data_IF_198066616391
#
_entry.id   IF_198066616391
#
_cell.length_a   1.000
_cell.length_b   1.000
_cell.length_c   1.000
_cell.angle_alpha   90.00
_cell.angle_beta   90.00
_cell.angle_gamma   90.00
#
_symmetry.space_group_name_H-M   'P 1'
#
loop_
_entity.id
_entity.type
_entity.pdbx_description
1 polymer ?
#
# COMPACT_ATOMS: atom_id res chain seq x y z
N UNK A 1 -4.03 23.90 -2.28
CA UNK A 1 -2.72 23.67 -3.39
C UNK A 1 -2.43 22.28 -3.60
N UNK A 2 -2.76 21.12 -2.98
CA UNK A 2 -2.02 20.06 -3.61
C UNK A 2 -2.76 19.27 -5.02
N UNK A 3 -3.41 19.89 -5.42
CA UNK A 3 -3.89 18.99 -6.79
C UNK A 3 -3.34 20.11 -7.89
N UNK A 4 -1.98 20.61 -7.62
CA UNK A 4 -1.95 21.47 -9.03
C UNK A 4 -0.70 21.06 -10.19
N UNK A 5 -0.11 19.56 -9.87
CA UNK A 5 0.22 18.97 -10.59
C UNK A 5 -0.23 17.31 -10.69
N UNK A 6 0.08 16.70 -12.05
CA UNK A 6 -0.62 15.69 -11.79
C UNK A 6 0.73 14.70 -11.71
N UNK A 7 1.77 14.80 -11.27
CA UNK A 7 3.02 13.55 -10.53
C UNK A 7 4.31 14.69 -11.45
N UNK A 8 5.01 14.32 -10.11
CA UNK A 8 6.51 14.97 -10.33
C UNK A 8 7.29 14.31 -11.64
N UNK A 9 6.74 13.14 -11.90
CA UNK A 9 7.27 12.76 -12.80
C UNK A 9 7.38 13.92 -14.37
N UNK A 10 6.01 14.30 -14.58
CA UNK A 10 5.31 14.65 -15.34
C UNK A 10 5.79 16.28 -15.42
N UNK A 11 6.25 16.65 -14.39
CA UNK A 11 6.88 18.25 -13.91
C UNK A 11 8.12 18.32 -14.48
N UNK A 12 8.73 17.16 -14.03
CA UNK A 12 10.41 16.88 -14.52
C UNK A 12 10.61 16.94 -15.75
N UNK A 13 9.77 15.84 -16.56
CA UNK A 13 10.17 15.69 -18.38
C UNK A 13 9.25 17.22 -18.88
N UNK A 14 8.55 17.90 -18.15
CA UNK A 14 8.70 19.02 -18.68
C UNK A 14 9.52 19.82 -19.08
N UNK A 15 10.40 20.03 -18.19
CA UNK A 15 11.19 21.15 -17.59
C UNK A 15 12.56 20.58 -18.03
N UNK A 16 13.31 19.61 -18.25
CA UNK A 16 14.71 18.94 -18.10
C UNK A 16 14.23 17.78 -19.45
N UNK A 17 15.36 17.87 -20.35
CA UNK A 17 15.72 16.41 -21.14
C UNK A 17 17.15 16.49 -21.39
N UNK A 18 17.11 15.05 -22.00
CA UNK A 18 18.43 14.49 -22.02
C UNK A 18 19.16 14.46 -20.68
N UNK A 19 20.80 14.45 -21.25
CA UNK A 19 21.79 13.93 -19.95
C UNK A 19 21.15 14.29 -18.60
N UNK A 20 20.92 16.13 -17.90
CA UNK A 20 20.06 16.28 -17.22
C UNK A 20 19.07 15.71 -16.17
N UNK A 21 18.08 15.36 -17.57
CA UNK A 21 16.44 14.56 -17.02
C UNK A 21 17.01 13.05 -16.29
N UNK A 22 18.02 12.64 -17.11
CA UNK A 22 18.46 11.12 -16.80
C UNK A 22 19.22 10.42 -15.90
N UNK A 23 19.89 12.17 -15.42
CA UNK A 23 20.93 11.97 -14.03
C UNK A 23 19.73 12.64 -13.01
N UNK A 24 18.95 13.10 -13.46
CA UNK A 24 17.83 13.73 -12.33
C UNK A 24 16.98 12.17 -11.76
N UNK A 25 16.88 11.24 -13.12
CA UNK A 25 16.10 10.64 -12.92
C UNK A 25 17.46 8.76 -11.83
N UNK A 26 18.46 9.41 -11.86
CA UNK A 26 19.22 7.90 -11.16
C UNK A 26 19.08 8.40 -10.20
N UNK A 27 19.20 9.52 -9.89
CA UNK A 27 19.32 9.94 -8.40
C UNK A 27 18.08 9.60 -7.93
N UNK A 28 16.75 10.20 -8.51
CA UNK A 28 15.31 10.43 -7.42
C UNK A 28 15.10 8.60 -7.83
N UNK A 29 15.40 7.91 -8.50
CA UNK A 29 14.72 6.92 -9.26
C UNK A 29 15.38 5.11 -8.94
N UNK A 30 16.78 6.02 -8.84
CA UNK A 30 17.75 4.37 -8.88
C UNK A 30 18.09 4.59 -10.59
N UNK A 31 17.75 3.79 -11.34
CA UNK A 31 18.03 3.94 -12.27
C UNK A 31 16.40 4.10 -13.83
N UNK A 32 17.47 4.61 -15.17
CA UNK A 32 15.70 3.92 -15.90
C UNK A 32 15.19 2.99 -16.11
N UNK A 33 13.81 2.78 -16.09
CA UNK A 33 12.89 1.29 -16.31
C UNK A 33 12.65 1.37 -17.22
N UNK A 34 12.59 -0.34 -17.91
CA UNK A 34 11.72 -0.37 -18.75
C UNK A 34 10.23 -0.12 -18.69
N UNK A 35 9.98 -0.02 -19.53
CA UNK A 35 8.15 0.37 -19.71
C UNK A 35 7.59 -1.24 -20.37
N UNK A 36 6.73 -1.58 -19.60
CA UNK A 36 6.21 -2.80 -19.56
C UNK A 36 5.16 -2.86 -20.94
N UNK A 37 5.27 -2.95 -21.85
CA UNK A 37 4.18 -2.83 -23.29
C UNK A 37 2.97 -3.73 -22.56
N UNK A 38 1.56 -3.14 -23.24
CA UNK A 38 0.49 -3.76 -23.12
C UNK A 38 -0.30 -4.06 -24.61
N UNK A 39 -0.81 -4.93 -24.76
CA UNK A 39 -1.99 -5.08 -25.54
C UNK A 39 -2.76 -3.43 -26.30
N UNK A 40 -3.15 -4.12 -26.98
CA UNK A 40 -4.04 -2.68 -27.76
C UNK A 40 -5.57 -2.88 -26.75
N UNK A 41 -5.65 -4.44 -26.49
CA UNK A 41 -6.67 -4.62 -25.93
C UNK A 41 -6.99 -3.69 -24.51
N UNK A 42 -5.60 -4.15 -23.86
CA UNK A 42 -5.27 -3.88 -22.68
C UNK A 42 -5.18 -2.20 -22.12
N UNK A 43 -4.90 -1.93 -23.36
CA UNK A 43 -4.73 -0.45 -23.51
C UNK A 43 -6.16 0.46 -23.55
N UNK A 44 -7.19 -0.11 -24.68
CA UNK A 44 -8.24 0.25 -24.72
C UNK A 44 -9.35 -0.46 -23.04
N UNK A 45 -9.08 -1.11 -22.66
CA UNK A 45 -10.00 -1.19 -21.55
C UNK A 45 -9.16 -0.30 -20.20
N UNK A 46 -8.14 0.23 -20.24
CA UNK A 46 -7.93 1.29 -19.20
C UNK A 46 -8.28 2.66 -20.14
N UNK A 47 -8.59 2.90 -21.21
CA UNK A 47 -8.91 3.98 -21.98
C UNK A 47 -10.65 4.37 -21.85
N UNK A 48 -11.12 3.47 -22.28
CA UNK A 48 -12.45 3.05 -21.96
C UNK A 48 -12.83 3.00 -20.65
N UNK A 49 -12.39 2.68 -19.61
CA UNK A 49 -12.50 2.70 -17.97
C UNK A 49 -12.19 4.48 -17.46
N UNK A 50 -11.30 5.34 -18.22
CA UNK A 50 -11.17 6.38 -17.88
C UNK A 50 -9.94 6.23 -15.97
N UNK A 51 -9.36 5.66 -16.60
CA UNK A 51 -7.99 5.08 -15.37
C UNK A 51 -6.56 5.49 -16.17
N UNK A 52 -5.17 5.63 -15.60
CA UNK A 52 -4.23 5.67 -15.83
C UNK A 52 -3.86 4.04 -15.92
N UNK A 53 -2.96 3.77 -16.92
CA UNK A 53 -2.34 2.19 -17.39
C UNK A 53 -0.77 2.74 -17.25
N UNK A 54 0.09 1.93 -15.83
CA UNK A 54 1.55 2.34 -16.03
C UNK A 54 2.46 0.98 -15.74
N UNK A 55 3.27 1.12 -16.86
CA UNK A 55 4.05 -0.33 -16.58
C UNK A 55 5.42 -0.60 -16.70
N UNK A 56 5.87 -0.98 -15.92
CA UNK A 56 7.51 -0.96 -15.62
C UNK A 56 7.98 -2.54 -15.71
N UNK A 57 9.56 -2.37 -15.50
CA UNK A 57 10.37 -4.17 -15.32
C UNK A 57 11.15 -4.09 -14.55
N UNK A 58 11.48 -4.75 -13.58
CA UNK A 58 12.36 -4.76 -12.43
C UNK A 58 13.09 -6.35 -12.44
N UNK A 59 14.64 -5.88 -13.03
CA UNK A 59 14.98 -7.46 -13.71
C UNK A 59 16.03 -7.54 -12.72
N UNK A 60 16.17 -8.58 -12.46
CA UNK A 60 17.66 -9.24 -11.85
C UNK A 60 18.97 -10.31 -12.66
N UNK A 61 20.10 -10.18 -11.96
CA UNK A 61 20.92 -11.17 -12.76
C UNK A 61 20.93 -12.58 -13.06
N UNK A 62 20.99 -13.06 -14.10
CA UNK A 62 20.69 -14.32 -14.26
C UNK A 62 21.85 -15.16 -13.19
N UNK A 63 20.90 -16.07 -12.47
CA UNK A 63 21.37 -16.94 -11.71
C UNK A 63 21.88 -18.43 -13.06
N UNK A 64 22.58 -18.92 -12.13
CA UNK A 64 23.00 -20.43 -12.59
C UNK A 64 22.76 -21.60 -12.07
N UNK A 65 21.79 -21.51 -10.85
CA UNK A 65 21.60 -22.36 -9.95
C UNK A 65 19.95 -22.20 -10.13
N UNK A 66 19.45 -21.27 -10.06
CA UNK A 66 18.24 -20.75 -10.41
C UNK A 66 17.73 -20.62 -11.35
N UNK A 67 16.35 -20.56 -12.07
CA UNK A 67 15.29 -20.16 -13.04
C UNK A 67 15.14 -18.37 -12.64
N UNK A 68 14.99 -17.46 -13.59
CA UNK A 68 14.35 -16.35 -13.07
C UNK A 68 12.83 -16.33 -12.31
N UNK A 69 12.69 -15.61 -11.56
CA UNK A 69 10.82 -15.98 -10.70
C UNK A 69 10.10 -14.29 -10.83
N UNK A 70 9.28 -14.64 -12.28
CA UNK A 70 9.21 -13.26 -12.52
C UNK A 70 7.66 -13.44 -12.16
N UNK A 71 7.48 -12.06 -11.87
CA UNK A 71 5.83 -11.90 -11.33
C UNK A 71 5.26 -10.91 -11.48
N UNK A 72 4.20 -10.27 -12.22
CA UNK A 72 3.51 -8.77 -12.21
C UNK A 72 2.76 -9.17 -10.61
N UNK A 73 3.20 -7.27 -10.15
CA UNK A 73 2.35 -7.06 -9.43
C UNK A 73 1.59 -5.22 -9.86
N UNK A 74 0.91 -5.94 -8.94
CA UNK A 74 -0.42 -4.38 -9.52
C UNK A 74 -0.89 -3.59 -8.40
N UNK A 75 -0.69 -2.39 -8.65
CA UNK A 75 -1.21 -1.32 -7.44
C UNK A 75 -2.30 -0.35 -8.21
N UNK A 76 -2.91 -0.53 -7.16
CA UNK A 76 -4.65 -0.25 -7.79
C UNK A 76 -4.86 0.72 -6.98
N UNK A 77 -4.81 2.22 -7.52
CA UNK A 77 -5.57 3.40 -6.75
C UNK A 77 -6.78 4.36 -7.25
N UNK A 78 -7.50 4.23 -6.71
CA UNK A 78 -8.95 4.85 -7.07
C UNK A 78 -9.61 5.73 -5.65
N UNK A 79 -10.55 6.73 -6.24
CA UNK A 79 -11.59 7.60 -5.99
C UNK A 79 -12.87 6.80 -5.18
N UNK A 80 -13.67 7.25 -4.28
CA UNK A 80 -14.99 7.17 -4.07
C UNK A 80 -16.16 7.58 -4.93
N UNK A 81 -16.80 6.77 -5.88
CA UNK A 81 -17.53 6.52 -6.78
C UNK A 81 -19.01 7.52 -6.34
N UNK A 82 -19.54 7.56 -5.09
CA UNK A 82 -20.89 8.18 -5.00
C UNK A 82 -20.79 9.17 -3.82
N UNK A 83 -21.90 10.32 -3.52
CA UNK A 83 -21.39 10.64 -2.34
C UNK A 83 -21.69 9.98 -0.75
N UNK A 84 -21.34 10.47 -0.24
CA UNK A 84 -20.97 10.21 1.25
C UNK A 84 -22.40 10.16 1.24
N UNK A 85 -23.20 11.23 1.16
CA UNK A 85 -24.43 10.96 1.56
C UNK A 85 -25.38 9.62 1.27
N UNK A 86 -24.86 9.06 0.25
CA UNK A 86 -25.76 8.12 -0.17
C UNK A 86 -25.76 6.58 0.92
N UNK A 87 -26.76 5.60 0.29
CA UNK A 87 -26.47 4.56 1.21
C UNK A 87 -24.98 3.58 1.55
N UNK A 88 -24.93 2.72 2.20
CA UNK A 88 -23.92 2.12 2.42
C UNK A 88 -23.51 1.18 1.75
N UNK A 89 -24.34 0.57 1.05
CA UNK A 89 -24.42 -0.45 0.33
C UNK A 89 -24.18 -0.05 -1.46
N UNK A 90 -25.04 1.53 -1.51
CA UNK A 90 -25.17 1.61 -2.65
C UNK A 90 -23.49 2.31 -2.81
N UNK A 91 -22.70 3.09 -2.12
CA UNK A 91 -21.15 3.30 -2.11
C UNK A 91 -20.34 2.00 -2.35
N UNK A 92 -20.62 1.20 -1.57
CA UNK A 92 -19.79 -0.09 -1.79
C UNK A 92 -19.86 -0.59 -3.10
N UNK A 93 -20.78 -0.18 -3.37
CA UNK A 93 -21.19 -1.37 -4.59
C UNK A 93 -20.61 -0.62 -5.67
N UNK A 94 -20.47 0.51 -5.37
CA UNK A 94 -20.11 1.21 -7.14
C UNK A 94 -18.61 1.71 -6.90
N UNK A 95 -18.51 1.28 -5.70
CA UNK A 95 -16.45 0.99 -5.54
C UNK A 95 -16.39 -0.46 -6.11
N UNK A 96 -17.01 -1.33 -5.89
CA UNK A 96 -16.74 -2.39 -6.14
C UNK A 96 -17.11 -2.82 -8.03
N UNK A 97 -17.86 -2.58 -8.34
CA UNK A 97 -17.91 -2.61 -10.00
C UNK A 97 -16.67 -1.46 -10.47
N UNK A 98 -16.18 -0.37 -9.96
CA UNK A 98 -15.27 0.48 -10.52
C UNK A 98 -13.98 -0.18 -10.39
N UNK A 99 -13.21 -0.62 -9.12
CA UNK A 99 -12.13 -1.88 -9.48
C UNK A 99 -12.58 -3.11 -9.71
N UNK A 100 -13.46 -3.63 -9.76
CA UNK A 100 -13.65 -4.87 -10.57
C UNK A 100 -13.23 -4.69 -11.54
N UNK A 101 -13.71 -3.53 -12.60
CA UNK A 101 -13.20 -2.88 -13.96
C UNK A 101 -11.79 -2.89 -13.93
N UNK A 102 -10.93 -2.08 -13.23
CA UNK A 102 -9.49 -1.99 -13.02
C UNK A 102 -8.89 -3.32 -13.01
N UNK A 103 -9.55 -4.33 -11.83
CA UNK A 103 -8.81 -5.78 -11.79
C UNK A 103 -8.94 -6.51 -12.93
N UNK A 104 -9.88 -6.25 -13.30
CA UNK A 104 -10.04 -7.03 -15.10
C UNK A 104 -8.92 -6.52 -15.84
N UNK A 105 -8.60 -5.22 -16.38
CA UNK A 105 -7.37 -4.90 -16.76
C UNK A 105 -6.26 -5.35 -16.43
N UNK A 106 -5.91 -4.56 -15.42
CA UNK A 106 -4.99 -5.77 -14.32
C UNK A 106 -4.55 -7.20 -14.95
N UNK A 107 -5.64 -7.65 -14.88
CA UNK A 107 -5.85 -8.89 -15.17
C UNK A 107 -5.42 -9.41 -16.56
N UNK A 108 -5.92 -8.49 -17.07
CA UNK A 108 -5.45 -8.84 -18.94
C UNK A 108 -3.88 -8.23 -19.27
N UNK A 109 -4.06 -7.45 -18.26
CA UNK A 109 -1.93 -6.77 -18.43
C UNK A 109 -1.26 -8.23 -17.62
N UNK A 110 -2.10 -9.23 -17.49
CA UNK A 110 -0.85 -10.16 -16.66
C UNK A 110 -0.56 -10.46 -15.53
N UNK A 111 -1.01 -9.31 -14.57
CA UNK A 111 -1.33 -9.49 -12.69
C UNK A 111 -1.41 -10.84 -12.68
N UNK A 112 -0.41 -11.04 -11.49
CA UNK A 112 -0.65 -12.24 -10.84
C UNK A 112 -0.85 -11.59 -9.11
N UNK A 113 -0.17 -10.78 -8.46
CA UNK A 113 -0.79 -10.24 -7.61
C UNK A 113 -1.59 -8.31 -7.24
N UNK A 114 -2.08 -8.35 -7.14
CA UNK A 114 -3.21 -7.33 -6.92
C UNK A 114 -3.23 -6.82 -5.30
N UNK A 115 -2.61 -5.57 -5.16
CA UNK A 115 -3.07 -4.71 -4.02
C UNK A 115 -3.80 -3.46 -4.02
N UNK A 116 -4.73 -3.67 -3.24
CA UNK A 116 -5.92 -2.60 -3.65
C UNK A 116 -5.27 -1.50 -2.19
N UNK A 117 -6.06 -0.46 -1.93
CA UNK A 117 -5.79 0.53 -1.27
C UNK A 117 -6.42 0.45 0.35
N UNK A 118 -6.13 1.49 1.32
CA UNK A 118 -6.50 1.24 2.96
C UNK A 118 -8.17 1.42 2.48
N UNK A 119 -8.77 0.31 3.20
CA UNK A 119 -10.16 0.74 3.45
C UNK A 119 -10.76 0.68 1.88
N UNK A 120 -10.55 0.10 0.87
CA UNK A 120 -10.99 0.62 -0.46
C UNK A 120 -12.84 0.73 -0.53
N UNK A 121 -13.28 -0.02 -0.04
CA UNK A 121 -14.71 -0.17 -0.05
C UNK A 121 -15.65 0.44 0.79
N UNK A 122 -14.76 2.13 1.66
CA UNK A 122 -15.59 2.74 1.68
C UNK A 122 -14.88 4.32 1.89
N UNK A 123 -15.47 5.26 1.71
CA UNK A 123 -15.11 6.35 2.18
C UNK A 123 -14.11 6.92 3.75
N UNK A 124 -12.92 7.27 3.30
CA UNK A 124 -12.34 7.59 4.73
C UNK A 124 -12.66 7.83 5.56
N UNK A 125 -14.00 7.69 6.33
CA UNK A 125 -14.61 8.77 6.93
C UNK A 125 -14.57 9.35 8.91
N UNK A 126 -12.77 8.46 8.99
CA UNK A 126 -12.19 8.28 10.57
C UNK A 126 -11.72 9.75 11.04
N UNK A 127 -12.34 10.35 9.98
CA UNK A 127 -12.34 12.12 10.51
C UNK A 127 -13.39 12.71 11.45
N UNK A 128 -14.45 12.19 10.99
CA UNK A 128 -15.81 12.11 11.77
C UNK A 128 -15.84 11.84 13.02
N UNK A 129 -15.54 10.52 12.75
CA UNK A 129 -15.13 9.80 14.55
C UNK A 129 -16.73 9.52 14.65
N UNK A 130 -17.76 9.79 13.91
CA UNK A 130 -18.89 9.05 13.90
C UNK A 130 -18.93 7.63 13.79
N UNK A 131 -19.68 6.86 14.99
CA UNK A 131 -20.42 5.64 14.47
C UNK A 131 -20.61 5.05 12.78
N UNK A 132 -22.25 5.61 13.38
CA UNK A 132 -23.09 5.62 12.20
C UNK A 132 -22.67 6.80 11.15
N UNK A 133 -23.59 6.02 10.08
CA UNK A 133 -23.57 4.80 9.36
C UNK A 133 -22.15 4.51 9.39
N UNK A 134 -21.22 5.04 9.69
CA UNK A 134 -19.61 4.20 8.80
C UNK A 134 -19.01 2.82 9.32
N UNK A 135 -19.48 2.41 10.54
CA UNK A 135 -19.08 1.24 11.13
C UNK A 135 -20.42 0.22 10.62
N UNK A 136 -21.45 0.20 9.66
CA UNK A 136 -21.77 -0.72 8.97
C UNK A 136 -20.93 -1.15 7.53
N UNK A 137 -20.05 -0.11 7.41
CA UNK A 137 -19.08 -0.84 6.11
C UNK A 137 -17.97 -1.76 6.82
N UNK A 138 -18.39 -2.14 8.36
CA UNK A 138 -17.81 -3.42 8.98
C UNK A 138 -18.38 -4.53 8.62
N UNK A 139 -17.69 -6.07 7.84
CA UNK A 139 -17.58 -6.86 6.87
C UNK A 139 -17.07 -7.68 7.45
N UNK A 140 -17.45 -9.31 7.54
CA UNK A 140 -16.68 -10.19 7.84
C UNK A 140 -15.73 -10.75 6.93
N UNK A 141 -14.44 -11.26 6.96
CA UNK A 141 -13.26 -11.20 6.45
C UNK A 141 -13.51 -12.65 5.67
N UNK A 142 -14.33 -13.81 5.71
CA UNK A 142 -14.15 -14.61 5.10
C UNK A 142 -15.71 -14.91 4.53
N UNK A 143 -16.94 -14.11 4.76
CA UNK A 143 -18.15 -14.06 4.34
C UNK A 143 -18.79 -12.79 3.74
N UNK A 144 -18.16 -11.82 4.15
CA UNK A 144 -18.66 -10.64 3.54
C UNK A 144 -18.66 -10.31 1.95
N UNK A 145 -19.60 -9.36 2.17
CA UNK A 145 -19.67 -9.33 0.36
C UNK A 145 -18.52 -9.06 -0.36
N UNK A 146 -17.41 -7.75 0.45
CA UNK A 146 -16.50 -7.78 -0.55
C UNK A 146 -15.61 -8.88 -0.60
N UNK A 147 -15.58 -9.86 -0.22
CA UNK A 147 -14.49 -11.18 -0.15
C UNK A 147 -15.26 -12.14 -1.04
N UNK A 148 -16.54 -12.22 -0.85
CA UNK A 148 -16.80 -12.53 -2.00
C UNK A 148 -16.82 -12.56 -3.39
N UNK A 149 -17.27 -11.04 -3.58
CA UNK A 149 -16.47 -10.81 -4.80
C UNK A 149 -15.35 -10.95 -5.76
N UNK A 150 -14.72 -10.55 -4.84
CA UNK A 150 -13.07 -10.61 -5.18
C UNK A 150 -12.54 -12.36 -5.40
N UNK A 151 -13.49 -12.88 -4.51
CA UNK A 151 -12.74 -14.29 -4.74
C UNK A 151 -13.16 -15.26 -6.15
N UNK A 152 -14.44 -14.54 -6.50
CA UNK A 152 -14.67 -14.25 -7.68
C UNK A 152 -13.92 -14.00 -9.23
N UNK A 153 -13.00 -12.59 -8.76
CA UNK A 153 -12.32 -12.45 -9.70
C UNK A 153 -11.14 -13.10 -9.44
N UNK A 154 -10.43 -13.52 -8.10
CA UNK A 154 -9.19 -14.23 -7.96
C UNK A 154 -9.73 -15.64 -8.88
N UNK A 155 -10.86 -16.39 -8.86
CA UNK A 155 -10.55 -17.97 -9.77
C UNK A 155 -10.68 -17.36 -11.02
N UNK A 156 -11.80 -16.53 -11.26
CA UNK A 156 -11.74 -16.20 -12.66
C UNK A 156 -10.48 -15.98 -13.71
N UNK A 157 -9.87 -14.86 -12.92
CA UNK A 157 -8.56 -14.42 -13.53
C UNK A 157 -6.87 -15.22 -12.81
N UNK A 158 -7.03 -16.42 -12.20
CA UNK A 158 -5.61 -16.52 -11.59
C UNK A 158 -4.86 -15.71 -10.78
N UNK A 159 -5.28 -15.14 -10.04
CA UNK A 159 -4.98 -14.32 -9.59
C UNK A 159 -5.12 -14.43 -7.83
N UNK A 160 -3.88 -13.35 -7.37
CA UNK A 160 -3.74 -13.39 -5.86
C UNK A 160 -4.63 -12.21 -5.63
N UNK A 161 -5.21 -11.41 -4.73
CA UNK A 161 -5.45 -10.12 -4.59
C UNK A 161 -5.46 -10.05 -2.96
N UNK A 162 -4.79 -8.65 -2.20
CA UNK A 162 -4.60 -8.52 -1.18
C UNK A 162 -6.28 -7.24 -0.85
N UNK A 163 -6.76 -7.36 -0.15
CA UNK A 163 -8.13 -6.55 0.09
C UNK A 163 -8.15 -5.97 1.49
N UNK A 164 -7.88 -4.88 1.77
CA UNK A 164 -7.66 -3.87 2.61
C UNK A 164 -9.24 -3.34 3.31
N UNK A 165 -9.96 -4.17 3.90
CA UNK A 165 -11.52 -4.10 4.40
C UNK A 165 -11.48 -3.32 6.05
N UNK A 166 -12.53 -2.82 6.42
CA UNK A 166 -12.77 -2.50 7.72
C UNK A 166 -13.61 -3.88 8.23
N UNK A 167 -12.68 -4.63 9.04
CA UNK A 167 -13.13 -5.71 9.28
C UNK A 167 -14.42 -5.99 10.84
N UNK A 168 -15.58 -6.84 10.79
CA UNK A 168 -16.05 -6.91 11.55
C UNK A 168 -16.07 -8.46 12.12
N UNK A 169 -15.10 -8.76 13.35
CA UNK A 169 -14.90 -9.81 14.19
C UNK A 169 -16.02 -10.40 14.76
N UNK A 170 -16.99 -11.20 13.99
CA UNK A 170 -17.90 -12.04 14.92
C UNK A 170 -18.01 -13.27 15.77
N UNK A 171 -16.32 -13.60 15.61
CA UNK A 171 -16.23 -14.79 16.95
C UNK A 171 -15.59 -13.95 17.86
N UNK A 172 -15.10 -12.37 18.07
CA UNK A 172 -14.92 -11.96 18.99
C UNK A 172 -15.69 -10.25 19.29
N UNK A 173 -16.98 -10.93 19.50
CA UNK A 173 -18.57 -10.03 20.06
C UNK A 173 -18.24 -8.84 19.61
N UNK A 174 -18.27 -8.98 17.73
CA UNK A 174 -18.55 -7.93 16.71
C UNK A 174 -17.35 -6.94 16.86
N UNK A 175 -16.37 -7.03 16.87
CA UNK A 175 -14.84 -6.17 17.25
C UNK A 175 -14.61 -5.71 15.89
N UNK A 176 -14.48 -4.36 15.70
CA UNK A 176 -13.99 -3.75 14.09
C UNK A 176 -12.64 -3.57 14.31
N UNK A 177 -12.17 -3.61 13.58
CA UNK A 177 -10.16 -4.08 12.94
C UNK A 177 -10.31 -3.34 11.56
N UNK A 178 -9.06 -2.78 10.98
CA UNK A 178 -8.92 -2.28 10.30
C UNK A 178 -7.83 -3.61 9.60
N UNK A 179 -8.28 -4.01 8.47
CA UNK A 179 -7.68 -5.67 7.85
C UNK A 179 -7.27 -5.69 6.51
N UNK A 180 -6.38 -6.13 6.41
CA UNK A 180 -5.97 -6.91 5.14
C UNK A 180 -6.06 -8.46 4.68
N UNK A 181 -7.46 -8.36 3.80
CA UNK A 181 -7.58 -9.89 3.74
C UNK A 181 -6.75 -10.46 2.47
N UNK A 182 -6.21 -11.44 2.40
CA UNK A 182 -5.41 -12.09 1.46
C UNK A 182 -6.42 -13.51 0.66
N UNK A 183 -6.44 -13.36 -0.64
CA UNK A 183 -7.53 -14.27 -1.07
C UNK A 183 -6.34 -15.02 -2.13
N UNK A 184 -5.75 -16.03 -2.27
CA UNK A 184 -5.47 -16.70 -3.36
C UNK A 184 -5.91 -16.98 -4.87
N UNK A 185 -5.41 -17.43 -5.48
CA UNK A 185 -6.04 -17.48 -7.17
C UNK A 185 -6.67 -18.54 -6.92
N UNK A 186 -7.17 -19.38 -5.59
CA UNK A 186 -7.97 -20.19 -5.64
C UNK A 186 -9.20 -19.90 -5.31
N UNK A 187 -9.67 -18.21 -5.10
CA UNK A 187 -10.74 -18.01 -4.59
C UNK A 187 -10.71 -18.10 -2.52
N UNK A 188 -9.54 -18.89 -2.33
CA UNK A 188 -10.14 -18.80 -0.62
C UNK A 188 -9.26 -18.28 -0.01
N UNK A 189 -9.68 -17.35 1.26
CA UNK A 189 -9.20 -16.48 2.55
C UNK A 189 -7.59 -17.22 2.71
N UNK A 190 -6.75 -17.00 2.31
CA UNK A 190 -5.44 -17.48 3.01
C UNK A 190 -4.65 -17.22 4.24
N UNK A 191 -5.70 -16.15 4.39
CA UNK A 191 -5.46 -15.56 6.07
C UNK A 191 -5.55 -13.92 5.98
N UNK A 192 -5.34 -13.11 7.14
CA UNK A 192 -5.84 -11.57 7.63
C UNK A 192 -4.27 -11.24 8.28
N UNK A 193 -3.73 -10.05 7.72
CA UNK A 193 -3.03 -8.94 8.48
C UNK A 193 -3.77 -8.19 9.02
N UNK A 194 -3.91 -7.74 10.41
CA UNK A 194 -4.45 -6.53 11.12
C UNK A 194 -3.45 -5.24 11.38
N UNK A 195 -4.01 -4.02 11.26
CA UNK A 195 -3.19 -3.23 11.38
C UNK A 195 -2.40 -2.93 12.97
N UNK A 196 -0.97 -3.08 12.85
CA UNK A 196 -0.55 -2.81 13.90
C UNK A 196 -0.35 -1.74 15.10
N UNK A 197 0.00 -0.43 13.72
CA UNK A 197 0.42 0.92 14.07
C UNK A 197 -0.98 1.57 13.89
N UNK A 198 -1.66 2.27 14.99
CA UNK A 198 -2.88 2.70 14.58
C UNK A 198 -2.53 4.36 14.98
N UNK A 199 -2.42 5.13 13.98
CA UNK A 199 -2.97 6.96 14.24
C UNK A 199 -3.40 7.26 15.20
N UNK A 200 -3.25 8.28 15.31
CA UNK A 200 -4.33 9.13 16.71
C UNK A 200 -3.93 10.98 15.96
N UNK A 201 -3.48 11.27 15.24
CA UNK A 201 -3.33 12.43 14.60
C UNK A 201 -3.54 13.12 13.45
N UNK A 202 -4.49 14.41 14.09
CA UNK A 202 -5.53 15.38 13.50
C UNK A 202 -6.64 14.46 12.45
N UNK A 203 -7.08 14.08 10.97
CA UNK A 203 -7.96 13.92 10.57
C UNK A 203 -8.13 11.83 10.70
N UNK A 204 -7.08 11.82 10.89
CA UNK A 204 -6.76 10.17 11.89
C UNK A 204 -6.80 9.92 12.65
N UNK A 205 -7.71 9.67 13.10
CA UNK A 205 -8.94 9.06 14.39
C UNK A 205 -9.13 8.34 14.12
N UNK A 206 -8.31 6.88 13.38
CA UNK A 206 -8.58 6.13 13.51
C UNK A 206 -8.78 5.04 14.78
N UNK A 207 -8.12 5.60 16.04
CA UNK A 207 -8.16 4.75 17.13
C UNK A 207 -9.49 5.05 17.86
N UNK A 208 -9.96 5.40 17.20
CA UNK A 208 -11.82 5.57 18.26
C UNK A 208 -12.04 4.61 17.05
N UNK A 209 -11.89 3.81 16.49
CA UNK A 209 -13.12 2.70 15.61
C UNK A 209 -12.15 1.24 15.86
N UNK A 210 -10.76 0.80 15.88
CA UNK A 210 -10.10 -0.28 16.17
C UNK A 210 -8.95 0.22 16.97
N UNK A 211 -8.45 -1.54 17.24
CA UNK A 211 -7.14 -1.02 18.56
C UNK A 211 -5.87 -2.19 17.55
N UNK A 212 -5.05 -2.15 18.12
CA UNK A 212 -3.99 -2.52 17.67
C UNK A 212 -3.76 -4.05 17.49
N UNK A 213 -2.91 -4.71 16.25
CA UNK A 213 -3.34 -6.02 15.74
C UNK A 213 -2.39 -6.72 17.08
N UNK A 214 -3.55 -8.13 17.23
CA UNK A 214 -2.50 -9.04 18.14
C UNK A 214 -1.96 -10.28 17.38
N UNK A 215 -2.26 -10.45 15.98
CA UNK A 215 -1.41 -11.47 14.76
C UNK A 215 -0.09 -11.08 14.46
N UNK A 216 0.50 -10.06 14.91
CA UNK A 216 2.07 -10.12 14.24
C UNK A 216 2.52 -9.26 12.94
N UNK A 217 3.43 -10.45 12.45
CA UNK A 217 3.69 -9.69 10.89
C UNK A 217 3.61 -10.79 9.92
N UNK A 218 2.57 -11.51 9.65
CA UNK A 218 2.24 -12.77 8.94
C UNK A 218 2.45 -12.59 7.58
N UNK A 219 3.29 -13.44 7.08
CA UNK A 219 3.76 -13.86 5.70
C UNK A 219 2.75 -14.74 5.18
N UNK A 220 2.52 -14.37 4.03
CA UNK A 220 1.52 -15.27 2.94
C UNK A 220 2.14 -15.77 2.24
N UNK A 221 2.67 -17.36 2.29
CA UNK A 221 2.97 -17.86 1.09
C UNK A 221 2.25 -18.42 -0.31
N UNK A 222 2.83 -17.71 -1.57
CA UNK A 222 1.76 -17.56 -2.49
C UNK A 222 2.35 -18.35 -3.87
N UNK A 223 1.77 -19.04 -4.74
CA UNK A 223 2.64 -19.97 -6.00
C UNK A 223 2.94 -18.07 -6.28
N UNK A 224 3.14 -16.72 -6.41
CA UNK A 224 3.80 -15.91 -7.13
C UNK A 224 4.56 -15.57 -5.82
N UNK A 225 5.05 -15.42 -4.90
CA UNK A 225 5.99 -15.28 -3.92
C UNK A 225 5.32 -15.55 -2.27
N UNK A 226 6.39 -14.50 -1.33
CA UNK A 226 5.94 -13.99 -0.22
C UNK A 226 5.73 -13.02 -0.08
N UNK A 227 4.44 -12.71 0.63
CA UNK A 227 3.97 -11.49 0.71
C UNK A 227 3.92 -11.04 2.03
N UNK A 228 4.14 -9.72 2.84
CA UNK A 228 3.65 -9.09 4.03
C UNK A 228 2.61 -7.98 3.58
N UNK A 229 2.17 -7.52 4.33
CA UNK A 229 1.14 -6.38 4.28
C UNK A 229 1.48 -5.40 5.54
N UNK A 230 1.79 -4.51 5.27
CA UNK A 230 2.28 -3.28 6.19
C UNK A 230 0.97 -1.89 5.92
N UNK A 231 0.33 -2.35 6.80
CA UNK A 231 -0.64 -1.09 6.94
C UNK A 231 -0.72 0.17 7.11
N UNK A 232 -0.45 1.05 6.10
CA UNK A 232 -0.62 2.77 5.79
C UNK A 232 -0.13 2.78 7.35
N UNK A 233 -0.44 3.30 8.86
CA UNK A 233 0.66 4.47 9.40
C UNK A 233 1.25 3.19 9.73
N UNK A 234 1.49 1.67 10.01
CA UNK A 234 2.68 0.90 9.92
C UNK A 234 4.00 1.50 8.65
N UNK A 235 4.07 2.56 8.11
CA UNK A 235 4.97 2.44 7.16
C UNK A 235 5.74 3.53 7.64
N UNK A 236 5.72 4.58 8.66
CA UNK A 236 6.34 4.89 9.74
C UNK A 236 7.19 4.57 10.37
N UNK A 237 6.69 3.14 10.74
CA UNK A 237 7.60 1.99 11.70
C UNK A 237 8.98 1.03 11.49
N UNK A 238 9.95 2.13 11.04
CA UNK A 238 10.78 0.90 10.44
C UNK A 238 10.95 -0.84 10.75
N UNK A 239 10.74 -1.04 12.34
CA UNK A 239 10.85 -2.13 12.98
C UNK A 239 9.47 -3.12 12.04
N UNK A 240 8.41 -1.95 12.31
CA UNK A 240 7.22 -3.05 11.31
C UNK A 240 7.52 -3.68 9.58
N UNK A 241 7.94 -2.95 8.93
CA UNK A 241 9.04 -3.31 7.71
C UNK A 241 9.65 -4.32 7.78
N UNK A 242 10.65 -4.10 8.99
CA UNK A 242 11.88 -5.27 9.19
C UNK A 242 11.09 -6.09 9.93
N UNK A 243 9.97 -6.69 10.45
CA UNK A 243 9.65 -7.68 11.17
C UNK A 243 9.10 -8.85 9.87
N UNK A 244 8.11 -7.89 9.22
CA UNK A 244 7.91 -8.41 8.05
C UNK A 244 8.79 -9.22 6.88
N UNK A 245 9.85 -8.84 6.42
CA UNK A 245 11.03 -9.13 5.98
C UNK A 245 11.31 -10.37 6.91
N UNK A 246 11.77 -10.19 8.57
CA UNK A 246 12.58 -11.18 9.11
C UNK A 246 11.63 -12.86 8.93
N UNK A 247 10.57 -12.35 8.68
CA UNK A 247 9.38 -13.42 8.49
C UNK A 247 9.61 -14.13 6.83
N UNK A 248 10.13 -13.48 6.45
CA UNK A 248 10.73 -14.17 4.94
C UNK A 248 9.62 -13.12 3.65
N UNK A 249 9.09 -12.10 3.98
CA UNK A 249 8.60 -11.51 2.74
C UNK A 249 9.34 -11.39 1.69
N UNK A 250 9.08 -11.24 0.57
CA UNK A 250 9.76 -10.61 -0.68
C UNK A 250 9.06 -9.39 -1.24
N UNK A 251 7.81 -9.29 -1.15
CA UNK A 251 7.04 -8.46 -1.80
C UNK A 251 6.09 -7.89 -0.02
N UNK A 252 6.12 -6.52 0.13
CA UNK A 252 5.49 -5.97 1.30
C UNK A 252 4.59 -4.91 0.30
N UNK A 253 3.23 -5.30 0.74
CA UNK A 253 2.34 -4.23 0.10
C UNK A 253 2.52 -3.27 1.29
N UNK A 254 1.47 -1.94 1.02
CA UNK A 254 1.45 -0.93 2.02
C UNK A 254 0.52 -0.06 1.56
N UNK A 255 -0.64 -0.50 1.64
CA UNK A 255 -2.02 -0.09 1.60
C UNK A 255 -2.42 1.20 2.50
N UNK A 256 -2.52 2.61 1.90
CA UNK A 256 -2.38 3.70 2.34
C UNK A 256 -3.85 4.44 2.14
N UNK A 257 -4.17 5.20 3.23
CA UNK A 257 -4.68 6.75 3.27
C UNK A 257 -4.32 7.59 3.63
N UNK A 258 -3.84 8.68 2.56
CA UNK A 258 -3.24 10.21 3.23
C UNK A 258 -3.03 10.80 2.42
N UNK A 259 -3.51 12.09 3.53
CA UNK A 259 -3.61 13.35 2.91
C UNK A 259 -2.19 14.57 3.46
N UNK A 260 -2.32 15.63 2.54
CA UNK A 260 -1.59 16.85 2.93
C UNK A 260 -0.47 16.98 2.96
N UNK A 261 0.16 18.39 2.88
CA UNK A 261 1.36 18.36 2.90
C UNK A 261 2.69 18.14 3.73
N UNK A 262 2.47 17.66 5.04
CA UNK A 262 3.26 16.92 5.79
C UNK A 262 3.48 16.10 5.32
N UNK A 263 2.53 15.07 4.90
CA UNK A 263 2.50 13.29 4.82
C UNK A 263 3.48 13.22 3.47
N UNK A 264 2.75 14.14 2.62
CA UNK A 264 3.55 13.73 0.79
C UNK A 264 5.36 14.04 0.98
N UNK A 265 5.84 14.92 1.48
CA UNK A 265 7.41 14.86 1.60
C UNK A 265 7.72 12.96 1.86
N UNK A 266 7.56 12.93 2.84
CA UNK A 266 7.59 11.27 3.35
C UNK A 266 7.29 10.03 2.90
N UNK A 267 6.13 10.29 2.06
CA UNK A 267 5.81 9.54 0.99
C UNK A 267 7.10 9.04 0.08
N UNK A 268 7.85 9.71 -0.96
CA UNK A 268 8.79 8.98 -1.31
C UNK A 268 9.93 8.49 -0.58
N UNK A 269 10.18 8.18 0.35
CA UNK A 269 11.17 7.95 1.47
C UNK A 269 10.99 6.67 2.03
N UNK A 270 9.99 6.49 3.28
CA UNK A 270 9.88 5.50 3.64
C UNK A 270 9.31 4.47 3.47
N UNK A 271 8.52 3.89 2.15
CA UNK A 271 8.32 2.60 1.80
C UNK A 271 9.84 2.27 1.05
N UNK A 272 10.03 3.45 0.08
CA UNK A 272 11.35 2.79 -0.24
C UNK A 272 12.50 2.27 0.63
N UNK A 273 13.02 3.40 1.81
CA UNK A 273 13.76 2.96 2.70
C UNK A 273 13.61 1.42 3.00
N UNK A 274 12.63 1.41 3.61
CA UNK A 274 11.78 0.20 3.93
C UNK A 274 12.52 -0.99 3.30
N UNK A 275 12.02 -0.72 1.52
CA UNK A 275 13.16 -1.92 0.14
C UNK A 275 14.25 -2.24 0.58
N UNK A 276 15.04 -0.76 0.67
CA UNK A 276 16.23 -0.82 0.80
C UNK A 276 16.84 -1.78 2.10
N UNK A 277 16.43 -1.36 3.18
CA UNK A 277 17.24 -1.48 4.73
C UNK A 277 16.58 -3.13 4.75
N UNK A 278 15.48 -3.80 3.98
CA UNK A 278 15.22 -5.41 4.22
C UNK A 278 16.13 -6.07 3.24
N UNK A 279 16.26 -5.48 1.95
CA UNK A 279 16.61 -6.54 0.91
C UNK A 279 14.96 -7.33 0.16
N UNK A 280 14.08 -6.25 -0.32
CA UNK A 280 12.08 -7.04 -0.39
C UNK A 280 12.17 -5.58 -1.51
N UNK A 281 11.16 -6.08 -1.90
CA UNK A 281 10.36 -5.17 -2.95
C UNK A 281 8.84 -4.47 -2.34
N UNK A 282 8.73 -3.58 -2.29
CA UNK A 282 7.92 -2.74 -1.05
C UNK A 282 7.02 -1.76 -2.37
N UNK A 283 5.11 -1.85 -2.31
CA UNK A 283 4.19 -1.65 -3.15
C UNK A 283 3.51 -1.00 -2.33
N UNK A 284 3.74 0.95 -2.43
CA UNK A 284 3.05 2.23 -1.84
C UNK A 284 2.28 2.24 -2.49
N UNK A 285 0.69 2.21 -1.74
CA UNK A 285 -0.58 2.18 -2.76
C UNK A 285 -1.54 3.27 -1.68
N UNK A 286 -1.43 4.46 -2.28
CA UNK A 286 -2.84 5.57 -1.28
C UNK A 286 -3.79 5.79 -2.38
N UNK A 287 -4.88 6.38 -1.73
CA UNK A 287 -6.16 6.68 -2.38
C UNK A 287 -5.87 8.26 -3.03
N UNK A 288 -6.74 8.53 -3.94
CA UNK A 288 -6.91 9.51 -4.53
C UNK A 288 -8.05 10.46 -4.57
N UNK A 289 -7.90 11.47 -4.50
CA UNK A 289 -9.07 12.32 -4.67
C UNK A 289 -9.47 12.94 -3.78
N UNK A 290 -10.90 13.90 -3.28
CA UNK A 290 -11.06 14.54 -2.13
C UNK A 290 -12.78 14.23 -1.67
N UNK A 291 -13.02 13.46 -0.63
CA UNK A 291 -13.74 13.24 0.26
C UNK A 291 -14.65 14.36 1.10
N UNK A 292 -16.08 14.34 1.06
CA UNK A 292 -16.81 15.34 1.58
C UNK A 292 -17.43 15.13 2.37
N UNK A 293 -18.07 15.21 4.01
CA UNK A 293 -18.49 14.50 4.87
C UNK A 293 -20.05 15.36 4.87
N UNK A 294 -21.34 14.71 5.12
CA UNK A 294 -22.45 15.34 5.35
C UNK A 294 -22.39 16.24 6.66
N UNK A 295 -21.79 16.00 7.39
CA UNK A 295 -21.65 16.52 9.40
C UNK A 295 -20.33 17.29 9.35
N UNK A 296 -20.07 18.61 9.94
CA UNK A 296 -18.48 19.63 10.15
C UNK A 296 -17.94 18.57 11.21
N UNK A 297 -16.80 18.56 10.78
CA UNK A 297 -15.94 17.82 11.70
C UNK A 297 -14.82 19.15 11.99
N UNK A 298 -13.85 19.17 13.12
CA UNK A 298 -12.24 19.65 13.30
C UNK A 298 -11.07 18.92 13.25
N UNK A 299 -10.67 19.56 12.88
CA UNK A 299 -8.80 18.68 12.53
C UNK A 299 -8.10 18.60 13.67
N UNK A 300 -8.31 19.43 15.05
CA UNK A 300 -7.51 18.82 16.06
C UNK A 300 -6.57 20.04 15.94
N UNK A 301 -6.42 21.32 14.55
CA UNK A 301 -5.17 21.97 14.41
C UNK A 301 -5.94 23.69 14.82
N UNK A 302 -6.93 23.68 15.71
CA UNK A 302 -7.24 25.55 15.81
C UNK A 302 -8.17 25.80 14.33
N UNK A 303 -8.04 25.36 12.90
CA UNK A 303 -8.70 26.04 12.29
C UNK A 303 -10.64 25.74 12.14
N UNK A 304 -10.97 26.08 11.87
CA UNK A 304 -12.59 26.49 11.81
C UNK A 304 -13.42 24.89 11.21
N UNK A 305 -14.27 24.56 11.84
CA UNK A 305 -15.30 22.81 11.46
C UNK A 305 -15.58 23.28 9.86
N UNK A 306 -15.38 21.89 9.56
CA UNK A 306 -15.29 21.80 8.06
C UNK A 306 -15.88 20.69 7.13
N UNK A 307 -16.02 20.12 6.15
CA UNK A 307 -16.79 18.91 5.72
C UNK A 307 -15.63 18.17 4.75
N UNK A 308 -14.45 18.82 4.17
CA UNK A 308 -13.64 18.17 3.24
C UNK A 308 -12.36 17.35 4.20
N UNK A 309 -12.13 16.21 3.95
CA UNK A 309 -10.51 15.52 4.35
C UNK A 309 -10.06 16.29 3.81
N UNK A 310 -9.58 16.59 3.00
CA UNK A 310 -8.39 17.25 2.01
C UNK A 310 -8.58 16.09 0.87
N UNK A 311 -7.45 16.37 -0.06
CA UNK A 311 -6.63 15.63 -0.77
C UNK A 311 -6.10 14.56 -0.67
N UNK A 312 -6.30 13.23 -1.08
CA UNK A 312 -5.24 12.14 -1.17
C UNK A 312 -4.83 12.04 -2.50
N UNK A 313 -3.23 12.29 -2.19
CA UNK A 313 -2.60 12.74 -3.17
C UNK A 313 -2.01 11.22 -4.54
N UNK A 314 -2.69 9.85 -4.21
CA UNK A 314 -2.40 9.15 -5.27
C UNK A 314 -1.15 8.50 -4.92
N UNK A 315 0.00 8.62 -6.11
CA UNK A 315 1.38 8.63 -6.43
C UNK A 315 1.68 7.52 -6.05
N UNK A 316 0.97 6.15 -5.80
CA UNK A 316 1.38 4.64 -5.65
C UNK A 316 2.76 4.21 -6.58
N UNK A 317 3.65 3.92 -6.23
CA UNK A 317 4.90 3.16 -6.83
C UNK A 317 5.04 2.06 -6.19
N UNK A 318 6.04 1.23 -6.84
CA UNK A 318 7.14 0.20 -6.60
C UNK A 318 7.84 0.31 -6.14
N UNK A 319 9.20 0.45 -5.07
CA UNK A 319 10.54 0.16 -5.10
C UNK A 319 11.21 -1.49 -4.83
N UNK A 320 12.57 -1.53 -4.88
CA UNK A 320 13.17 -2.37 -4.82
C UNK A 320 14.17 -2.33 -4.26
N UNK A 321 14.53 -3.57 -4.02
CA UNK A 321 15.52 -4.12 -3.31
C UNK A 321 17.03 -3.50 -3.37
N UNK A 322 17.36 -3.38 -4.45
CA UNK A 322 18.88 -2.54 -5.13
C UNK A 322 18.62 -1.42 -4.61
N UNK A 323 17.23 -0.26 -4.16
CA UNK A 323 17.04 0.96 -3.65
C UNK A 323 16.55 1.53 -5.12
N UNK A 324 16.05 1.34 -6.13
CA UNK A 324 15.72 1.45 -7.55
C UNK A 324 14.26 1.92 -7.22
N UNK A 325 13.44 2.61 -8.16
CA UNK A 325 12.16 2.50 -7.39
C UNK A 325 11.28 3.12 -9.11
N UNK A 326 10.10 2.77 -9.34
CA UNK A 326 9.32 3.06 -10.54
C UNK A 326 9.06 4.37 -10.27
N UNK A 327 8.57 5.22 -11.22
CA UNK A 327 7.59 6.85 -10.94
C UNK A 327 6.22 5.88 -10.67
N UNK A 328 5.86 7.32 -10.20
CA UNK A 328 4.73 7.03 -8.87
C UNK A 328 3.41 7.29 -9.93
N UNK A 329 2.21 6.54 -9.65
CA UNK A 329 1.00 7.00 -10.47
C UNK A 329 0.69 8.74 -10.08
N UNK A 330 -0.41 8.72 -11.07
CA UNK A 330 -1.23 10.21 -10.84
C UNK A 330 -1.39 10.70 -9.29
N UNK A 331 -1.30 11.78 -9.00
CA UNK A 331 -1.50 12.46 -7.79
C UNK A 331 -3.45 12.77 -7.73
N UNK A 332 -3.52 13.24 -8.92
CA UNK A 332 -5.58 13.25 -9.10
C UNK A 332 -6.08 12.17 -10.18
N UNK A 333 -5.20 11.41 -10.87
CA UNK A 333 -6.27 10.62 -11.41
C UNK A 333 -6.02 8.93 -10.77
N UNK A 334 -7.30 8.12 -10.76
CA UNK A 334 -7.27 6.38 -10.54
C UNK A 334 -6.24 5.79 -11.79
N UNK A 335 -5.91 4.82 -11.52
CA UNK A 335 -5.01 3.88 -12.05
C UNK A 335 -4.56 2.79 -11.26
N UNK A 336 -3.80 1.74 -12.27
CA UNK A 336 -3.14 0.74 -11.89
C UNK A 336 -1.80 0.92 -12.81
N UNK A 337 -1.13 0.41 -11.18
CA UNK A 337 0.33 0.13 -12.00
C UNK A 337 1.00 -0.88 -11.67
N UNK A 338 0.94 -1.77 -12.93
CA UNK A 338 2.16 -3.32 -13.06
C UNK A 338 3.12 -3.08 -13.18
N UNK A 339 4.29 -3.74 -12.17
CA UNK A 339 5.67 -3.88 -12.31
C UNK A 339 5.57 -5.15 -12.38
N UNK A 340 6.80 -6.10 -13.45
CA UNK A 340 7.33 -7.33 -13.79
C UNK A 340 8.24 -7.47 -12.78
N UNK A 341 8.48 -8.46 -12.05
CA UNK A 341 9.54 -8.23 -10.88
C UNK A 341 10.11 -9.72 -11.17
N UNK A 342 11.68 -9.80 -10.91
CA UNK A 342 12.21 -11.08 -10.55
C UNK A 342 12.63 -11.39 -8.96
N UNK A 343 11.77 -12.23 -8.50
CA UNK A 343 11.94 -12.00 -6.78
C UNK A 343 13.32 -12.32 -6.75
N UNK A 344 14.24 -12.96 -7.61
CA UNK A 344 15.81 -13.62 -7.72
C UNK A 344 16.53 -12.06 -6.85
N UNK A 345 16.00 -10.94 -7.29
CA UNK A 345 16.79 -9.64 -7.13
C UNK A 345 16.86 -9.32 -5.47
N UNK A 346 15.76 -9.94 -4.12
CA UNK A 346 15.70 -9.86 -3.17
C UNK A 346 17.11 -10.59 -2.20
N UNK A 347 17.49 -11.86 -3.07
CA UNK A 347 18.72 -12.63 -2.80
C UNK A 347 19.90 -11.89 -3.01
N UNK A 348 20.11 -11.65 -4.53
CA UNK A 348 21.34 -10.58 -5.08
C UNK A 348 21.32 -9.98 -4.07
N UNK A 349 20.27 -8.69 -3.77
CA UNK A 349 20.54 -7.57 -2.75
C UNK A 349 21.18 -8.14 -1.39
N UNK A 350 20.73 -8.65 -0.86
CA UNK A 350 21.01 -9.42 0.39
C UNK A 350 22.22 -9.96 -0.03
N UNK A 351 23.05 -10.46 -0.56
CA UNK A 351 24.21 -11.31 -0.94
C UNK A 351 25.52 -10.45 -0.82
N UNK A 352 25.11 -8.92 -1.88
CA UNK A 352 25.74 -8.59 -2.33
C UNK A 352 26.04 -7.07 -1.33
N UNK A 353 25.00 -6.57 -0.83
CA UNK A 353 25.23 -5.53 0.80
C UNK A 353 25.79 -6.02 1.88
N UNK A 354 24.82 -7.22 2.37
CA UNK A 354 25.53 -8.16 3.43
C UNK A 354 24.29 -7.38 4.53
N UNK A 355 23.49 -6.55 4.55
CA UNK A 355 22.82 -5.91 5.73
C UNK A 355 21.91 -6.75 6.30
N UNK A 356 21.40 -7.85 6.07
CA UNK A 356 21.10 -8.94 6.98
C UNK A 356 21.87 -9.79 7.51
N UNK A 357 23.12 -10.06 7.15
CA UNK A 357 24.54 -10.24 7.96
C UNK A 357 24.90 -9.43 8.70
N UNK A 358 24.76 -8.51 8.69
CA UNK A 358 25.15 -7.41 10.02
C UNK A 358 24.23 -6.53 10.57
N UNK A 359 22.86 -7.34 10.99
CA UNK A 359 21.44 -6.63 11.47
C UNK A 359 21.73 -7.13 12.82
N UNK A 360 22.62 -7.84 13.49
CA UNK A 360 22.97 -7.41 14.94
C UNK A 360 21.60 -7.93 15.76
N UNK A 361 20.19 -9.00 15.16
CA UNK A 361 19.32 -8.41 16.20
C UNK A 361 19.31 -8.94 17.73
N UNK A 362 20.45 -9.82 18.06
CA UNK A 362 20.85 -10.39 19.03
C UNK A 362 21.06 -8.93 20.11
N UNK A 363 21.73 -7.89 19.45
CA UNK A 363 21.75 -7.22 20.20
C UNK A 363 20.98 -6.36 20.71
N UNK A 364 19.89 -5.45 19.48
CA UNK A 364 18.97 -4.98 19.31
C UNK A 364 17.63 -5.53 20.25
N UNK A 365 17.48 -6.86 20.64
CA UNK A 365 16.64 -7.45 20.94
C UNK A 365 17.00 -7.17 22.35
N UNK A 366 18.09 -7.37 23.52
CA UNK A 366 18.82 -7.01 24.26
C UNK A 366 17.93 -5.93 24.73
N UNK A 367 18.69 -4.68 23.85
CA UNK A 367 18.59 -3.23 23.83
C UNK A 367 17.19 -2.78 23.61
N UNK A 368 16.11 -3.43 22.80
CA UNK A 368 14.63 -3.21 22.79
C UNK A 368 14.58 -3.62 23.93
N UNK A 369 14.23 -5.01 24.80
CA UNK A 369 14.19 -5.05 25.90
C UNK A 369 14.34 -4.38 27.58
N UNK A 370 16.10 -3.82 26.97
CA UNK A 370 15.77 -3.14 28.48
C UNK A 370 15.42 -1.58 28.17
N UNK A 371 14.93 -1.03 26.82
CA UNK A 371 14.45 0.17 26.72
C UNK A 371 12.93 0.48 27.00
N UNK A 372 12.50 -1.19 27.17
CA UNK A 372 10.95 -0.94 27.17
C UNK A 372 10.70 -1.14 28.89
N UNK A 373 11.79 -1.23 29.53
CA UNK A 373 11.52 -0.69 30.95
C UNK A 373 11.20 0.09 31.52
N UNK A 374 9.74 0.91 32.17
CA UNK A 374 9.41 1.75 32.57
C UNK A 374 10.39 2.53 33.35
N UNK A 375 11.18 1.64 33.78
CA UNK A 375 12.61 3.14 34.82
C UNK A 375 13.66 2.60 33.85
N UNK A 376 13.88 2.62 32.73
CA UNK A 376 14.90 2.94 32.00
C UNK A 376 15.49 3.68 32.09
N UNK A 377 16.75 3.94 32.01
CA UNK A 377 17.71 5.21 32.26
C UNK A 377 18.61 5.55 31.31
N UNK A 378 18.12 6.26 29.79
CA UNK A 378 18.70 6.40 28.89
C UNK A 378 20.71 6.69 28.59
N UNK A 379 21.38 6.02 28.00
CA UNK A 379 22.89 5.88 28.34
C UNK A 379 23.70 6.89 27.52
N UNK A 380 22.95 8.17 28.74
CA UNK A 380 23.67 9.97 28.22
C UNK A 380 24.86 9.98 29.14
N UNK A 381 26.28 10.27 28.35
CA UNK A 381 27.20 10.84 28.73
C UNK A 381 27.83 11.89 28.78
N UNK A 382 27.79 12.46 30.03
CA UNK A 382 27.63 14.23 30.11
C UNK A 382 29.29 14.49 30.75
N UNK A 383 29.49 15.54 30.63
CA UNK A 383 30.64 15.99 30.52
C UNK A 383 30.75 16.29 32.48
N UNK A 384 31.81 16.43 33.13
CA UNK A 384 31.82 16.38 33.98
C UNK A 384 32.57 17.79 34.78
#
# INVERSE_FOLDING_TARGET
MAAQIDGVETALAEKLEGVSLDEVKRILYGRPYKTLEFSAETQKLAQDGDFQLSGYIVDAQKEQTRAPRLVRVAAIQNKIHRPTTDSVVEQRDAIHQRVGAMIEAAAAAGANVIGLQEAWTMPFAFCTRERLPWTEFAESVYTGPTTQFLSKLAVKHDIVIISPILERDEEKDDVIWNTAVVISHTGRVIGRSRKNHIPRVGDFNESTYYMESTLGHPVFETKYGRIGINICYGRHHPQNWMMYALNGAEIIFNPSATVGTLSEPLWGIEARNAAIANHVFTVGINRVGTEVFPNEFTSGNGQPAHKDFGHFYGSSYIAAPDGSRTPSLSRVREGVLIAELDLNLCRQCKDAWGFRMTNRLDMYAQKLTEVSNPDYRPDIRREQ
#
